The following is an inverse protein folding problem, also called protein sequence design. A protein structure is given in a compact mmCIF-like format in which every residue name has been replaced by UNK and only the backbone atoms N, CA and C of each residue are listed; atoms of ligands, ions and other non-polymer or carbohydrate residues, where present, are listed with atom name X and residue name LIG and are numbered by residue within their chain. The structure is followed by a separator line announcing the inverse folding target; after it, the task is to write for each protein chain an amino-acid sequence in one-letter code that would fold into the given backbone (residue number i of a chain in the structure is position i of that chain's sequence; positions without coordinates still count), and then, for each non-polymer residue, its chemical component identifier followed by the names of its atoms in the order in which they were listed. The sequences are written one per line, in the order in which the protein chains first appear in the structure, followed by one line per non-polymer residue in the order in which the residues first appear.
data_IF_428588794777
#
_entry.id   IF_428588794777
#
_cell.length_a   1.000
_cell.length_b   1.000
_cell.length_c   1.000
_cell.angle_alpha   90.00
_cell.angle_beta   90.00
_cell.angle_gamma   90.00
#
_symmetry.space_group_name_H-M   'P 1'
#
loop_
_entity.id
_entity.type
_entity.pdbx_description
1 polymer ?
#
# COMPACT_ATOMS: atom_id res chain seq x y z
N UNK A 1 15.10 -16.08 50.63
CA UNK A 1 14.86 -16.16 49.16
C UNK A 1 13.42 -16.44 48.40
N UNK A 2 12.33 -16.64 48.99
CA UNK A 2 11.04 -16.38 48.51
C UNK A 2 10.61 -15.17 47.81
N UNK A 3 10.40 -13.83 48.40
CA UNK A 3 9.60 -12.55 48.23
C UNK A 3 10.03 -12.41 46.50
N UNK A 4 11.75 -12.79 46.24
CA UNK A 4 12.05 -11.64 44.74
C UNK A 4 11.59 -12.70 43.31
N UNK A 5 11.68 -14.07 43.54
CA UNK A 5 10.68 -15.18 42.94
C UNK A 5 9.33 -14.73 42.19
N UNK A 6 8.22 -14.70 43.15
CA UNK A 6 6.99 -14.46 43.31
C UNK A 6 6.86 -13.22 42.72
N UNK A 7 7.47 -11.52 42.73
CA UNK A 7 7.07 -10.73 41.96
C UNK A 7 7.82 -10.74 40.41
N UNK A 8 9.01 -11.40 40.08
CA UNK A 8 9.36 -11.87 38.58
C UNK A 8 8.23 -12.78 37.88
N UNK A 9 7.83 -13.42 38.97
CA UNK A 9 6.96 -14.60 37.45
C UNK A 9 5.13 -13.46 37.63
N UNK A 10 4.90 -12.51 38.62
CA UNK A 10 3.87 -11.56 38.53
C UNK A 10 3.88 -10.84 37.34
N UNK A 11 5.41 -10.27 37.53
CA UNK A 11 5.70 -9.10 36.26
C UNK A 11 5.99 -9.81 34.45
N UNK A 12 6.02 -11.16 35.03
CA UNK A 12 6.21 -11.68 33.29
C UNK A 12 4.69 -12.32 32.76
N UNK A 13 4.12 -13.22 33.95
CA UNK A 13 2.19 -12.77 33.78
C UNK A 13 1.70 -11.80 33.37
N UNK A 14 2.23 -10.88 34.27
CA UNK A 14 1.39 -9.72 33.29
C UNK A 14 2.03 -8.89 31.60
N UNK A 15 2.82 -9.27 31.49
CA UNK A 15 3.78 -9.21 30.10
C UNK A 15 2.57 -9.61 28.85
N UNK A 16 2.60 -10.99 29.23
CA UNK A 16 2.19 -12.17 28.71
C UNK A 16 0.77 -11.80 28.41
N UNK A 17 -0.27 -11.75 29.49
CA UNK A 17 -1.52 -11.18 28.91
C UNK A 17 -1.66 -9.25 28.57
N UNK A 18 -0.42 -8.92 28.49
CA UNK A 18 -1.58 -7.27 27.82
C UNK A 18 -0.68 -7.53 25.84
N UNK A 19 -0.05 -8.53 25.96
CA UNK A 19 0.35 -8.89 24.50
C UNK A 19 -0.51 -9.88 23.89
N UNK A 20 -1.26 -10.39 24.27
CA UNK A 20 -2.18 -11.39 23.94
C UNK A 20 -4.15 -10.49 23.49
N UNK A 21 -3.45 -9.60 23.59
CA UNK A 21 -5.31 -8.59 22.77
C UNK A 21 -5.11 -7.75 22.27
N UNK A 22 -4.31 -7.63 21.38
CA UNK A 22 -4.13 -6.47 20.16
C UNK A 22 -4.65 -7.64 19.06
N UNK A 23 -6.05 -7.50 18.49
CA UNK A 23 -6.37 -8.44 17.83
C UNK A 23 -5.64 -8.53 16.24
N UNK A 24 -5.19 -9.52 16.01
CA UNK A 24 -4.36 -9.39 14.52
C UNK A 24 -5.15 -8.75 13.78
N UNK A 25 -4.20 -8.17 11.92
CA UNK A 25 -5.33 -7.41 11.45
C UNK A 25 -5.24 -8.50 10.06
N UNK A 26 -6.83 -8.09 9.90
CA UNK A 26 -7.21 -9.47 8.76
C UNK A 26 -7.36 -9.19 7.42
N UNK A 27 -7.92 -9.80 6.86
CA UNK A 27 -8.65 -9.53 5.24
C UNK A 27 -9.63 -8.47 5.71
N UNK A 28 -10.43 -8.80 6.50
CA UNK A 28 -11.76 -7.45 6.92
C UNK A 28 -10.91 -6.20 7.05
N UNK A 29 -10.18 -6.17 7.70
CA UNK A 29 -9.26 -5.24 8.49
C UNK A 29 -8.97 -4.67 6.85
N UNK A 30 -8.15 -5.39 6.02
CA UNK A 30 -7.40 -4.45 4.63
C UNK A 30 -8.63 -3.85 3.94
N UNK A 31 -10.03 -4.90 3.91
CA UNK A 31 -11.09 -4.62 3.36
C UNK A 31 -11.19 -3.14 3.54
N UNK A 32 -11.49 -3.24 4.83
CA UNK A 32 -12.45 -1.89 5.44
C UNK A 32 -11.43 -0.39 5.53
N UNK A 33 -9.92 -0.71 5.19
CA UNK A 33 -8.98 0.12 5.25
C UNK A 33 -9.05 0.64 3.31
N UNK A 34 -8.80 -0.28 2.36
CA UNK A 34 -9.00 -0.31 1.40
C UNK A 34 -10.43 0.74 1.01
N UNK A 35 -11.29 0.54 1.64
CA UNK A 35 -12.56 1.46 0.95
C UNK A 35 -12.60 2.89 1.88
N UNK A 36 -11.74 3.14 2.61
CA UNK A 36 -11.57 4.89 3.15
C UNK A 36 -10.73 5.38 2.48
N UNK A 37 -10.27 4.78 1.44
CA UNK A 37 -9.64 5.46 0.68
C UNK A 37 -9.95 6.68 -0.40
N UNK A 38 -11.60 6.46 -0.42
CA UNK A 38 -12.60 7.16 -1.28
C UNK A 38 -11.88 7.47 -2.97
N UNK A 39 -11.46 6.56 -3.25
CA UNK A 39 -11.10 6.75 -5.09
C UNK A 39 -11.98 6.96 -5.70
N UNK A 40 -11.83 8.09 -6.43
CA UNK A 40 -12.57 9.00 -7.42
C UNK A 40 -12.70 8.50 -8.94
N UNK A 41 -13.39 7.50 -9.14
CA UNK A 41 -13.99 7.40 -10.22
C UNK A 41 -14.16 8.94 -11.45
N UNK A 42 -13.39 8.70 -12.15
CA UNK A 42 -13.48 10.40 -13.31
C UNK A 42 -14.45 10.18 -14.14
N UNK A 43 -14.45 10.31 -15.11
CA UNK A 43 -15.25 10.80 -16.43
C UNK A 43 -15.43 9.20 -16.91
N UNK A 44 -15.74 7.91 -15.85
CA UNK A 44 -15.54 6.48 -16.58
C UNK A 44 -16.87 6.09 -16.02
N UNK A 45 -17.02 5.13 -17.18
CA UNK A 45 -18.58 4.18 -16.70
C UNK A 45 -18.71 3.50 -15.54
N UNK A 46 -19.65 3.79 -14.83
CA UNK A 46 -19.93 3.41 -13.49
C UNK A 46 -19.18 1.69 -13.20
N UNK A 47 -19.95 1.00 -14.32
CA UNK A 47 -19.55 -0.32 -14.24
C UNK A 47 -17.93 -0.68 -14.43
N UNK A 48 -17.24 0.41 -14.79
CA UNK A 48 -15.66 0.21 -14.78
C UNK A 48 -15.02 0.43 -14.06
N UNK A 49 -15.66 1.85 -13.23
CA UNK A 49 -15.37 1.90 -12.04
C UNK A 49 -15.78 1.15 -10.63
N UNK A 50 -16.54 0.26 -10.76
CA UNK A 50 -16.67 -0.41 -9.72
C UNK A 50 -15.81 -2.24 -9.98
N UNK A 51 -15.55 -2.09 -11.22
CA UNK A 51 -14.82 -3.46 -11.56
C UNK A 51 -13.29 -2.67 -11.06
N UNK A 52 -13.01 -1.49 -11.37
CA UNK A 52 -11.50 -1.19 -10.87
C UNK A 52 -11.27 -1.04 -8.98
N UNK A 53 -12.94 -0.78 -8.82
CA UNK A 53 -12.24 -0.39 -6.90
C UNK A 53 -12.76 -2.40 -6.43
N UNK A 54 -12.75 -3.21 -7.16
CA UNK A 54 -12.57 -4.78 -6.56
C UNK A 54 -11.28 -4.62 -7.08
N UNK A 55 -10.66 -4.60 -7.85
CA UNK A 55 -9.18 -4.71 -8.40
C UNK A 55 -8.61 -4.25 -7.40
N UNK A 56 -8.73 -3.17 -7.07
CA UNK A 56 -8.32 -2.37 -5.91
C UNK A 56 -8.08 -2.83 -4.43
N UNK A 57 -9.54 -3.39 -3.98
CA UNK A 57 -9.67 -4.03 -2.70
C UNK A 57 -8.58 -5.65 -3.04
N UNK A 58 -8.99 -5.93 -3.93
CA UNK A 58 -7.66 -7.43 -3.84
C UNK A 58 -6.85 -7.12 -3.83
N UNK A 59 -5.88 -6.05 -4.54
CA UNK A 59 -4.75 -6.28 -4.58
C UNK A 59 -4.49 -5.05 -3.51
N UNK A 60 -4.66 -4.60 -2.60
CA UNK A 60 -4.90 -4.20 -1.36
C UNK A 60 -4.77 -5.63 -0.25
N UNK A 61 -5.43 -6.35 -0.14
CA UNK A 61 -5.33 -7.90 0.43
C UNK A 61 -3.47 -8.52 0.12
N UNK A 62 -3.74 -8.29 -1.10
CA UNK A 62 -2.46 -9.17 -1.07
C UNK A 62 -0.72 -8.48 -1.08
N UNK A 63 -1.08 -7.05 -1.07
CA UNK A 63 -0.30 -6.61 -0.68
C UNK A 63 0.22 -6.21 0.61
N UNK A 64 -0.78 -6.20 1.59
CA UNK A 64 -0.65 -6.74 2.91
C UNK A 64 -0.59 -8.41 2.83
N UNK A 65 -0.29 -9.14 2.03
CA UNK A 65 0.10 -10.69 1.83
C UNK A 65 1.70 -10.68 1.79
N UNK A 66 2.04 -9.50 1.37
CA UNK A 66 3.61 -9.18 1.05
C UNK A 66 3.88 -9.37 -0.47
N UNK A 67 2.91 -9.45 -1.38
CA UNK A 67 3.44 -9.64 -2.80
C UNK A 67 3.83 -8.31 -3.23
N UNK A 68 4.78 -8.34 -3.88
CA UNK A 68 5.36 -7.06 -4.34
C UNK A 68 4.46 -6.33 -5.36
N UNK A 69 4.23 -7.21 -6.16
CA UNK A 69 3.71 -6.45 -7.62
C UNK A 69 2.11 -5.69 -6.85
N UNK A 70 1.63 -6.22 -6.16
CA UNK A 70 0.28 -5.63 -5.35
C UNK A 70 0.56 -4.51 -4.82
N UNK A 71 1.83 -4.64 -3.77
CA UNK A 71 2.06 -3.35 -3.33
C UNK A 71 2.19 -2.30 -4.20
N UNK A 72 3.24 -2.36 -5.69
CA UNK A 72 3.56 -0.93 -6.38
C UNK A 72 1.84 -1.23 -7.28
N UNK A 73 0.60 -1.84 -7.61
CA UNK A 73 0.21 -1.32 -8.07
C UNK A 73 -0.53 -0.52 -7.24
N UNK A 74 -1.19 -0.96 -5.93
CA UNK A 74 -1.82 -0.34 -4.22
C UNK A 74 -1.17 1.64 -4.47
N UNK A 75 0.16 1.07 -4.52
CA UNK A 75 0.71 2.68 -4.30
C UNK A 75 0.29 3.56 -5.93
N UNK A 76 -0.24 3.14 -7.12
CA UNK A 76 0.15 3.64 -8.08
C UNK A 76 -1.91 3.99 -8.21
N UNK A 77 -2.79 3.27 -8.04
CA UNK A 77 -3.87 3.46 -7.95
C UNK A 77 -4.04 4.33 -6.18
N UNK A 78 -4.32 4.06 -5.68
CA UNK A 78 -4.13 5.23 -4.67
C UNK A 78 -3.59 6.60 -5.03
N UNK A 79 -2.40 6.48 -5.48
CA UNK A 79 -2.19 8.20 -6.50
C UNK A 79 -2.44 8.81 -7.71
N UNK A 80 -3.08 7.28 -8.19
CA UNK A 80 -4.04 8.13 -9.54
C UNK A 80 -5.47 8.63 -9.17
N UNK A 81 -5.98 7.58 -8.40
CA UNK A 81 -7.71 7.88 -8.04
C UNK A 81 -7.92 8.77 -6.56
N UNK A 82 -6.38 9.01 -5.97
CA UNK A 82 -7.01 9.85 -4.81
C UNK A 82 -8.06 10.90 -5.38
N UNK A 83 -8.63 12.18 -4.41
CA UNK A 83 -8.66 13.42 -4.06
C UNK A 83 -7.27 13.97 -4.12
N UNK A 84 -6.89 15.09 -4.76
CA UNK A 84 -5.56 15.36 -4.09
C UNK A 84 -5.93 16.55 -3.22
N UNK A 85 -6.85 16.75 -2.74
CA UNK A 85 -6.97 17.22 -1.58
C UNK A 85 -6.89 16.58 0.29
N UNK A 86 -7.13 15.36 -0.65
CA UNK A 86 -6.63 14.43 0.77
C UNK A 86 -5.70 14.08 1.04
N UNK A 87 -4.70 14.74 2.23
CA UNK A 87 -3.31 14.69 2.09
C UNK A 87 -3.36 12.94 3.25
N UNK A 88 -4.56 12.15 3.11
CA UNK A 88 -4.27 10.81 4.15
C UNK A 88 -3.94 9.62 2.73
N UNK A 89 -4.56 9.89 1.47
CA UNK A 89 -4.12 9.29 0.30
C UNK A 89 -3.03 9.80 -0.39
N UNK A 90 -2.30 10.73 -0.01
CA UNK A 90 -1.16 11.36 -0.38
C UNK A 90 -0.26 9.86 0.25
N UNK A 91 0.09 10.70 1.78
CA UNK A 91 0.59 10.02 2.92
C UNK A 91 0.84 8.25 2.62
N UNK A 92 -0.83 7.51 1.91
CA UNK A 92 -0.99 6.40 1.58
C UNK A 92 -0.06 6.08 0.59
N UNK A 93 -0.23 6.75 -0.30
CA UNK A 93 0.21 6.23 -1.74
C UNK A 93 1.42 6.59 -1.75
N UNK A 94 2.41 7.12 -0.80
CA UNK A 94 3.93 7.69 -0.84
C UNK A 94 3.99 6.22 0.08
N UNK A 95 3.70 6.03 1.04
CA UNK A 95 4.03 5.09 2.04
C UNK A 95 4.26 3.52 1.52
N UNK A 96 3.03 2.80 0.76
CA UNK A 96 3.12 2.06 -0.06
C UNK A 96 4.06 1.89 -1.43
N UNK A 97 4.18 2.94 -1.73
CA UNK A 97 5.70 2.87 -3.06
C UNK A 97 6.89 3.18 -1.96
N UNK A 98 7.16 3.08 -1.07
CA UNK A 98 8.33 2.86 -0.08
C UNK A 98 8.06 1.83 0.33
N UNK A 99 6.96 1.20 0.19
CA UNK A 99 7.32 -0.47 0.93
C UNK A 99 7.77 -1.38 0.09
N UNK A 100 7.18 -0.87 -1.22
CA UNK A 100 7.70 -1.47 -2.55
C UNK A 100 9.18 -1.23 -2.89
N UNK A 101 9.26 -0.31 -2.90
CA UNK A 101 11.07 0.24 -3.46
C UNK A 101 11.74 -0.49 -1.80
N UNK A 102 11.25 -0.71 -0.76
CA UNK A 102 12.46 -1.13 0.16
C UNK A 102 12.60 -3.00 -0.19
N UNK A 103 11.39 -3.70 -1.29
CA UNK A 103 11.31 -5.00 -1.35
C UNK A 103 12.83 -5.28 -2.06
N UNK A 104 13.39 -7.03 -1.97
CA UNK A 104 14.09 -7.41 -2.68
C UNK A 104 14.00 -7.89 -4.09
N UNK A 105 12.97 -7.56 -4.41
CA UNK A 105 12.47 -8.19 -5.91
C UNK A 105 13.36 -7.72 -6.71
N UNK A 106 13.52 -8.56 -7.94
CA UNK A 106 14.03 -8.34 -9.17
C UNK A 106 13.02 -7.75 -10.03
N UNK A 107 11.83 -7.63 -10.21
CA UNK A 107 10.83 -7.00 -10.39
C UNK A 107 10.58 -5.45 -10.97
N UNK A 108 11.85 -4.56 -9.60
CA UNK A 108 11.91 -3.41 -9.93
C UNK A 108 12.51 -2.50 -11.08
N UNK A 109 11.68 -1.55 -11.42
CA UNK A 109 12.39 -0.97 -13.04
C UNK A 109 12.83 0.46 -12.43
N UNK A 110 13.48 1.19 -13.27
CA UNK A 110 14.05 2.45 -13.14
C UNK A 110 12.77 3.61 -12.83
N UNK A 111 11.49 3.02 -13.62
CA UNK A 111 10.46 4.43 -13.60
C UNK A 111 10.00 4.41 -11.81
N UNK A 112 10.00 3.03 -11.49
CA UNK A 112 9.91 3.04 -9.66
C UNK A 112 9.97 3.79 -8.93
N UNK A 113 11.73 4.35 -8.95
CA UNK A 113 12.38 5.54 -8.27
C UNK A 113 11.76 6.67 -8.90
N UNK A 114 10.97 6.97 -10.01
CA UNK A 114 10.70 8.58 -10.29
C UNK A 114 9.18 8.62 -10.31
N UNK A 115 8.02 7.53 -9.77
CA UNK A 115 7.40 7.35 -9.37
C UNK A 115 7.38 7.45 -8.19
N UNK A 116 8.56 7.33 -7.15
CA UNK A 116 8.91 7.56 -5.28
C UNK A 116 8.82 9.28 -5.23
N UNK A 117 10.12 9.70 -6.50
CA UNK A 117 9.82 10.95 -6.02
C UNK A 117 8.39 11.40 -6.06
N UNK A 118 8.05 11.84 -7.51
CA UNK A 118 6.24 11.95 -7.58
C UNK A 118 5.73 11.89 -6.79
N UNK A 119 5.49 10.71 -6.19
CA UNK A 119 4.25 10.33 -4.94
C UNK A 119 4.76 10.81 -3.92
N UNK A 120 6.12 10.97 -3.73
CA UNK A 120 6.47 11.33 -1.98
C UNK A 120 7.20 12.71 -2.02
N UNK A 121 7.25 13.34 -3.08
CA UNK A 121 7.58 14.86 -3.32
C UNK A 121 7.11 16.10 -1.83
N UNK A 122 6.40 15.86 -1.74
CA UNK A 122 5.67 16.68 -0.73
C UNK A 122 6.54 16.34 0.87
N UNK A 123 6.73 14.97 0.97
CA UNK A 123 7.39 14.52 2.31
C UNK A 123 9.12 15.69 2.42
N UNK A 124 9.52 16.05 1.37
CA UNK A 124 10.63 16.20 1.51
C UNK A 124 10.45 18.32 1.74
N UNK A 125 9.21 18.84 1.73
CA UNK A 125 9.05 20.45 2.06
C UNK A 125 8.20 20.64 3.82
N UNK A 126 7.72 19.42 4.02
CA UNK A 126 6.81 19.04 4.99
C UNK A 126 7.51 18.40 6.04
N UNK A 127 8.22 18.11 6.95
CA UNK A 127 8.35 17.31 8.33
C UNK A 127 6.90 16.46 8.79
N UNK A 128 6.20 17.64 9.16
CA UNK A 128 5.21 16.65 9.75
C UNK A 128 4.52 15.30 8.23
N UNK A 129 4.60 15.67 7.46
CA UNK A 129 3.92 14.55 6.13
C UNK A 129 5.31 13.62 6.28
N UNK A 130 6.71 14.18 6.29
CA UNK A 130 7.26 12.85 6.28
C UNK A 130 7.67 11.76 7.60
N UNK A 131 7.09 12.50 9.01
CA UNK A 131 7.02 11.60 10.15
C UNK A 131 5.94 10.79 9.83
N UNK A 132 4.52 11.52 9.07
CA UNK A 132 3.48 10.33 8.75
C UNK A 132 3.98 9.37 8.35
N UNK A 133 4.42 9.45 6.90
CA UNK A 133 4.55 8.72 6.31
C UNK A 133 5.43 7.52 6.99
N UNK A 134 6.47 7.89 7.46
CA UNK A 134 7.59 6.67 8.44
C UNK A 134 6.58 6.03 9.08
N UNK A 135 6.02 6.56 9.97
CA UNK A 135 4.52 6.06 11.45
C UNK A 135 3.91 5.28 10.02
N UNK A 136 3.56 5.58 9.16
CA UNK A 136 2.31 4.55 8.39
C UNK A 136 3.45 3.26 7.68
N UNK A 137 4.64 3.79 6.70
CA UNK A 137 5.18 2.87 6.34
C UNK A 137 5.65 1.95 8.02
N UNK A 138 6.04 2.23 8.98
CA UNK A 138 6.14 1.20 10.32
C UNK A 138 4.92 0.35 10.22
N UNK A 139 4.23 1.10 10.79
CA UNK A 139 2.55 -0.20 11.27
C UNK A 139 2.52 -1.28 9.63
N UNK A 140 2.67 -0.68 8.25
CA UNK A 140 2.23 -1.54 7.45
C UNK A 140 3.27 -2.56 7.32
N UNK A 141 4.84 -2.49 7.71
CA UNK A 141 5.77 -3.53 7.87
C UNK A 141 5.48 -4.16 9.00
N UNK A 142 4.93 -3.97 10.19
CA UNK A 142 4.38 -4.52 11.19
C UNK A 142 3.60 -5.53 10.57
N UNK A 143 2.31 -5.09 9.71
CA UNK A 143 1.18 -6.00 9.78
C UNK A 143 1.87 -7.44 8.72
N UNK A 144 2.34 -6.90 7.58
CA UNK A 144 3.30 -7.28 7.11
C UNK A 144 4.00 -8.99 7.42
N UNK A 145 4.93 -8.44 8.50
CA UNK A 145 5.47 -9.53 9.34
C UNK A 145 5.06 -10.43 9.88
N UNK A 146 3.79 -9.83 10.34
CA UNK A 146 2.58 -10.91 11.40
C UNK A 146 1.95 -11.96 10.48
N UNK A 147 2.07 -11.77 8.84
CA UNK A 147 1.31 -12.53 8.05
C UNK A 147 0.33 -13.10 7.85
N UNK A 148 -0.89 -12.50 8.94
CA UNK A 148 -1.99 -13.16 8.73
C UNK A 148 -3.06 -12.23 7.86
N UNK A 149 -2.94 -11.74 6.90
CA UNK A 149 -3.04 -11.34 5.47
C UNK A 149 -2.91 -12.36 4.71
N UNK A 150 -3.78 -12.99 4.17
CA UNK A 150 -3.56 -13.95 2.65
C UNK A 150 -3.77 -12.84 1.40
N UNK A 151 -3.05 -13.61 0.45
CA UNK A 151 -3.34 -12.98 -0.77
C UNK A 151 -4.92 -13.08 -1.34
N UNK A 152 -5.47 -12.10 -1.99
CA UNK A 152 -7.26 -12.49 -2.57
C UNK A 152 -7.06 -13.37 -3.88
N UNK A 153 -7.55 -14.14 -3.86
CA UNK A 153 -8.12 -15.13 -4.93
C UNK A 153 -8.47 -14.16 -6.20
N UNK A 154 -7.28 -14.07 -7.51
CA UNK A 154 -7.85 -13.56 -8.35
C UNK A 154 -8.64 -14.73 -9.16
N UNK A 155 -9.82 -14.95 -8.84
CA UNK A 155 -10.18 -15.50 -10.47
C UNK A 155 -9.72 -15.23 -11.76
N UNK A 156 -8.54 -16.09 -12.35
CA UNK A 156 -7.76 -15.64 -13.23
C UNK A 156 -8.92 -14.66 -14.70
N UNK A 157 -8.63 -13.51 -14.89
CA UNK A 157 -10.09 -13.14 -15.79
C UNK A 157 -9.08 -12.81 -16.50
N UNK A 158 -9.85 -12.57 -17.98
CA UNK A 158 -8.60 -12.82 -19.34
C UNK A 158 -7.85 -11.37 -19.02
N UNK A 159 -6.97 -11.07 -19.78
CA UNK A 159 -6.17 -10.28 -19.61
C UNK A 159 -6.84 -9.24 -20.55
N UNK A 160 -7.54 -8.54 -20.55
CA UNK A 160 -7.86 -7.61 -21.40
C UNK A 160 -6.18 -6.72 -21.30
N UNK A 161 -6.32 -7.12 -22.64
CA UNK A 161 -4.62 -5.63 -22.86
C UNK A 161 -5.11 -4.84 -23.00
N UNK A 162 -4.46 -4.10 -21.50
CA UNK A 162 -4.73 -2.68 -21.84
C UNK A 162 -4.05 -2.17 -22.68
N UNK A 163 -4.23 -1.77 -24.09
CA UNK A 163 -3.61 -1.23 -25.07
C UNK A 163 -2.49 -0.26 -24.57
N UNK A 164 -1.01 -0.74 -24.47
CA UNK A 164 0.10 0.24 -23.87
C UNK A 164 0.29 0.79 -25.48
N UNK A 165 -0.68 1.02 -26.54
CA UNK A 165 -0.75 1.47 -27.35
C UNK A 165 -0.69 3.35 -27.27
N UNK A 166 0.37 3.48 -27.55
CA UNK A 166 1.10 5.13 -28.72
C UNK A 166 0.97 6.18 -27.82
N UNK A 167 1.68 6.62 -27.05
CA UNK A 167 2.23 8.02 -27.17
C UNK A 167 3.96 8.27 -26.92
N UNK A 168 4.26 6.88 -27.98
CA UNK A 168 5.48 7.24 -28.86
C UNK A 168 5.67 6.84 -30.25
N UNK A 169 5.64 8.13 -30.98
CA UNK A 169 6.03 8.32 -31.95
C UNK A 169 5.36 9.64 -32.66
N UNK A 170 5.63 11.20 -32.61
CA UNK A 170 5.64 12.15 -33.50
C UNK A 170 6.02 13.42 -33.13
N UNK A 171 7.44 13.57 -33.81
CA UNK A 171 8.14 14.36 -33.52
C UNK A 171 9.66 14.25 -33.90
N UNK A 172 10.03 13.24 -34.62
CA UNK A 172 11.23 13.24 -35.79
C UNK A 172 11.11 13.16 -37.46
N UNK A 173 11.59 14.51 -38.01
CA UNK A 173 11.76 14.62 -39.35
C UNK A 173 10.79 15.61 -39.98
N UNK A 174 10.73 15.71 -40.83
CA UNK A 174 12.16 16.68 -41.36
C UNK A 174 11.96 17.88 -41.97
N UNK A 175 12.81 18.92 -42.24
CA UNK A 175 13.12 20.06 -43.63
C UNK A 175 11.97 21.19 -43.36
N UNK A 176 12.50 22.43 -43.68
CA UNK A 176 13.68 23.19 -44.70
C UNK A 176 14.76 24.19 -43.82
#
# INVERSE_FOLDING_TARGET
MSKLLKTMLGAVALTYCVSAHAKPFTNEDAIAEANSFKLVCGNHDKARCEHDQKIFIKEYQSAYAGVFEAQREVAYAIWKYRDPENAASQIGACAWQTIAMSSSSNSKVPSDDDRTKKMCQFATADKKSSLAIQKRVEQIKKIIAIHTVYPADFEVFDFIQIDYDKDVSDGADSAD
#
